data_IF_837726325839
#
_entry.id   IF_837726325839
#
_cell.length_a   1.000
_cell.length_b   1.000
_cell.length_c   1.000
_cell.angle_alpha   90.00
_cell.angle_beta   90.00
_cell.angle_gamma   90.00
#
_symmetry.space_group_name_H-M   'P 1'
#
loop_
_entity.id
_entity.type
_entity.pdbx_description
1 polymer ?
#
# COMPACT_ATOMS: atom_id res chain seq x y z
N UNK A 1 0.02 20.39 -6.80
CA UNK A 1 0.60 20.68 -5.32
C UNK A 1 -0.70 20.41 -4.13
N UNK A 2 -2.11 20.03 -4.49
CA UNK A 2 -2.82 19.48 -3.63
C UNK A 2 -2.89 18.40 -3.80
N UNK A 3 -2.56 17.36 -5.09
CA UNK A 3 -2.86 16.21 -5.37
C UNK A 3 -1.77 15.08 -4.64
N UNK A 4 -0.57 15.86 -4.25
CA UNK A 4 0.03 14.61 -3.21
C UNK A 4 -0.07 14.48 -1.71
N UNK A 5 -0.71 15.33 -1.14
CA UNK A 5 -1.16 15.38 0.09
C UNK A 5 -2.18 14.23 0.11
N UNK A 6 -3.54 14.14 -0.87
CA UNK A 6 -4.51 13.34 -1.06
C UNK A 6 -3.62 12.13 -1.22
N UNK A 7 -2.73 11.60 -2.37
CA UNK A 7 -2.08 10.48 -2.52
C UNK A 7 -1.58 9.95 -1.31
N UNK A 8 -1.27 10.65 -0.06
CA UNK A 8 -0.30 10.46 1.05
C UNK A 8 -1.46 9.71 2.26
N UNK A 9 -2.64 10.81 1.88
CA UNK A 9 -3.58 9.99 2.78
C UNK A 9 -4.40 9.11 2.55
N UNK A 10 -5.31 9.04 1.30
CA UNK A 10 -4.82 7.52 0.52
C UNK A 10 -4.96 6.84 0.80
N UNK A 11 -3.48 6.80 0.57
CA UNK A 11 -2.31 5.54 0.34
C UNK A 11 -2.17 5.04 1.71
N UNK A 12 -1.94 5.85 2.91
CA UNK A 12 -1.82 5.43 4.40
C UNK A 12 -3.24 4.66 4.59
N UNK A 13 -4.27 4.77 4.50
CA UNK A 13 -5.54 4.40 4.70
C UNK A 13 -5.81 3.41 3.79
N UNK A 14 -5.23 2.99 2.67
CA UNK A 14 -5.70 1.96 1.72
C UNK A 14 -4.50 1.04 2.22
N UNK A 15 -3.38 1.31 2.86
CA UNK A 15 -2.28 0.60 3.57
C UNK A 15 -3.04 -0.18 4.45
N UNK A 16 -3.43 0.57 5.78
CA UNK A 16 -4.16 0.24 6.63
C UNK A 16 -5.03 -1.13 5.96
N UNK A 17 -6.27 -0.78 5.33
CA UNK A 17 -6.98 -1.60 5.14
C UNK A 17 -6.15 -2.96 3.94
N UNK A 18 -5.41 -2.89 3.53
CA UNK A 18 -4.62 -3.70 2.80
C UNK A 18 -4.10 -4.66 3.63
N UNK A 19 -3.61 -4.50 4.85
CA UNK A 19 -2.90 -5.29 5.96
C UNK A 19 -3.87 -5.89 6.41
N UNK A 20 -5.09 -5.07 6.74
CA UNK A 20 -6.29 -5.81 7.42
C UNK A 20 -7.19 -6.82 6.77
N UNK A 21 -6.89 -6.96 5.23
CA UNK A 21 -7.28 -7.55 4.43
C UNK A 21 -6.23 -8.95 4.33
N UNK A 22 -5.01 -9.15 4.62
CA UNK A 22 -4.09 -9.57 4.37
C UNK A 22 -4.03 -10.40 5.70
N UNK A 23 -4.59 -10.01 6.75
CA UNK A 23 -5.01 -11.30 7.90
C UNK A 23 -3.80 -11.18 8.77
N UNK A 24 -2.27 -10.48 8.14
CA UNK A 24 -1.08 -10.80 8.52
C UNK A 24 -0.32 -9.56 8.56
N UNK A 25 -0.08 -8.32 9.95
CA UNK A 25 0.32 -7.03 10.11
C UNK A 25 1.92 -7.55 10.28
N UNK A 26 2.62 -6.79 9.49
CA UNK A 26 3.99 -6.41 9.17
C UNK A 26 4.66 -6.51 10.35
N UNK A 27 5.89 -6.92 10.65
CA UNK A 27 6.98 -7.12 12.25
C UNK A 27 6.84 -5.32 11.83
N UNK A 28 5.82 -4.61 12.91
CA UNK A 28 5.71 -2.94 12.81
C UNK A 28 4.42 -2.73 13.26
N UNK A 29 3.25 -3.73 12.98
CA UNK A 29 1.86 -3.76 13.45
C UNK A 29 1.21 -2.48 12.55
N UNK A 30 0.51 -2.04 13.37
CA UNK A 30 -0.71 -0.93 12.19
C UNK A 30 0.38 -0.04 11.93
N UNK A 31 1.71 0.53 12.37
CA UNK A 31 2.59 1.07 11.46
C UNK A 31 3.55 1.03 10.18
N UNK A 32 4.07 -0.78 10.35
CA UNK A 32 4.30 -0.91 9.64
C UNK A 32 3.50 -1.19 8.02
N UNK A 33 1.90 -1.74 8.20
CA UNK A 33 1.11 -1.80 7.10
C UNK A 33 0.80 -0.36 6.58
N UNK A 34 0.89 0.85 7.24
CA UNK A 34 0.93 2.59 6.87
C UNK A 34 2.14 2.45 6.02
N UNK A 35 3.15 2.21 6.46
CA UNK A 35 4.24 2.91 5.57
C UNK A 35 4.33 1.98 4.33
N UNK A 36 4.16 1.02 4.45
CA UNK A 36 4.44 -0.48 3.12
C UNK A 36 3.50 -0.27 2.35
N UNK A 37 2.35 0.13 2.66
CA UNK A 37 1.24 0.58 2.13
C UNK A 37 1.24 1.26 1.24
N UNK A 38 1.74 3.05 2.13
CA UNK A 38 1.62 4.05 1.56
C UNK A 38 2.69 3.84 0.01
N UNK A 39 3.88 3.67 0.66
CA UNK A 39 4.46 3.05 -0.95
C UNK A 39 4.17 2.06 -2.26
N UNK A 40 3.61 1.30 -1.41
CA UNK A 40 3.18 0.41 -2.42
C UNK A 40 1.86 1.31 -2.96
N UNK A 41 1.10 1.87 -2.44
CA UNK A 41 -0.44 2.50 -3.06
C UNK A 41 0.52 3.59 -4.32
N UNK A 42 1.56 4.20 -4.05
CA UNK A 42 2.49 5.23 -5.14
C UNK A 42 2.83 4.37 -6.31
N UNK A 43 3.70 3.10 -5.84
CA UNK A 43 4.51 1.89 -6.47
C UNK A 43 3.28 1.69 -7.56
N UNK A 44 2.33 1.28 -6.86
CA UNK A 44 1.02 0.38 -7.77
C UNK A 44 0.18 1.45 -8.73
N UNK A 45 0.07 2.79 -8.16
CA UNK A 45 0.05 4.18 -9.15
C UNK A 45 0.14 3.97 -10.73
N UNK A 46 1.94 4.24 -10.21
CA UNK A 46 3.22 4.32 -11.45
C UNK A 46 3.03 3.03 -12.25
N UNK A 47 2.94 1.61 -11.39
CA UNK A 47 2.90 0.39 -12.23
C UNK A 47 1.80 -0.01 -13.13
N UNK A 48 0.52 0.21 -12.54
CA UNK A 48 -0.83 0.25 -13.09
C UNK A 48 -1.41 1.09 -13.81
N UNK A 49 -0.94 2.13 -14.02
CA UNK A 49 -1.34 3.50 -14.46
C UNK A 49 -2.74 4.11 -13.56
N UNK A 50 -3.27 5.05 -14.43
CA UNK A 50 -4.18 5.63 -14.45
C UNK A 50 -6.04 5.34 -15.08
N UNK A 51 -6.01 4.25 -14.31
CA UNK A 51 -7.47 3.38 -14.45
C UNK A 51 -8.03 3.40 -13.42
N UNK A 52 -9.66 3.44 -13.68
CA UNK A 52 -10.40 3.31 -12.10
C UNK A 52 -10.96 4.89 -11.48
N UNK A 53 -12.07 4.48 -10.10
CA UNK A 53 -12.38 5.30 -10.17
C UNK A 53 -11.66 6.69 -9.31
N UNK A 54 -11.36 7.32 -9.85
CA UNK A 54 -10.05 8.86 -8.95
C UNK A 54 -11.44 9.47 -7.35
N UNK A 55 -10.06 9.30 -6.73
CA UNK A 55 -10.48 10.05 -5.18
C UNK A 55 -9.87 10.87 -5.28
N UNK A 56 -10.41 12.17 -4.67
CA UNK A 56 -8.66 13.37 -4.52
C UNK A 56 -7.91 13.24 -5.32
N UNK A 57 -7.79 12.94 -7.35
CA UNK A 57 -6.90 12.58 -8.18
C UNK A 57 -5.57 11.57 -7.57
N UNK A 58 -6.46 10.47 -6.82
CA UNK A 58 -5.78 9.55 -6.80
C UNK A 58 -6.39 8.49 -7.21
N UNK A 59 -5.86 7.09 -7.94
CA UNK A 59 -6.61 6.23 -8.59
C UNK A 59 -6.86 5.05 -7.21
N UNK A 60 -7.64 4.88 -6.98
CA UNK A 60 -8.29 3.74 -5.77
C UNK A 60 -7.41 2.36 -6.17
N UNK A 61 -8.23 2.19 -7.11
CA UNK A 61 -7.89 0.56 -8.00
C UNK A 61 -6.07 0.23 -8.07
N UNK A 62 -5.50 1.26 -8.53
CA UNK A 62 -3.70 0.88 -8.98
C UNK A 62 -3.31 1.15 -7.86
N UNK A 63 -3.80 1.92 -6.42
CA UNK A 63 -3.15 2.19 -5.21
C UNK A 63 -3.65 0.73 -4.32
N UNK A 64 -4.84 0.66 -4.60
CA UNK A 64 -5.03 -0.82 -3.46
C UNK A 64 -4.11 -1.91 -3.91
N UNK A 65 -3.82 -2.02 -5.37
CA UNK A 65 -3.47 -3.11 -5.91
C UNK A 65 -1.63 -3.20 -5.95
N UNK A 66 -1.53 -1.84 -5.70
CA UNK A 66 -0.33 -1.54 -5.00
C UNK A 66 0.48 -2.07 -3.72
N UNK A 67 -0.50 -1.55 -2.82
CA UNK A 67 -0.63 -1.53 -1.50
C UNK A 67 -0.62 -2.91 -1.34
N UNK A 68 -1.28 -3.93 -1.60
CA UNK A 68 -1.38 -5.15 -1.45
C UNK A 68 -0.36 -6.14 -1.92
N UNK A 69 0.57 -5.57 -3.39
CA UNK A 69 1.28 -5.89 -3.89
C UNK A 69 2.61 -5.95 -3.22
N UNK A 70 2.73 -4.89 -2.51
CA UNK A 70 4.17 -4.32 -1.34
C UNK A 70 4.18 -4.80 -0.78
N UNK A 71 2.79 -5.43 0.38
CA UNK A 71 2.76 -5.57 1.32
C UNK A 71 3.15 -7.16 1.18
N UNK A 72 2.24 -7.93 0.16
CA UNK A 72 2.89 -9.44 -0.07
C UNK A 72 4.49 -9.36 -0.50
N UNK A 73 4.80 -8.73 -0.69
CA UNK A 73 6.34 -8.93 -1.32
C UNK A 73 7.54 -8.63 0.18
N UNK A 74 6.81 -7.43 0.54
CA UNK A 74 7.04 -7.64 2.15
C UNK A 74 7.53 -8.86 2.94
N UNK A 75 6.10 -9.13 2.86
CA UNK A 75 5.82 -10.12 4.07
C UNK A 75 7.09 -11.72 3.65
N UNK A 76 6.95 -11.98 2.11
CA UNK A 76 7.92 -12.91 1.32
C UNK A 76 9.51 -12.43 2.03
N UNK A 77 9.92 -11.12 1.97
CA UNK A 77 10.85 -10.89 2.28
C UNK A 77 10.96 -11.14 3.51
N UNK A 78 10.90 -10.70 4.72
CA UNK A 78 10.62 -10.52 5.96
C UNK A 78 10.67 -12.42 6.16
N UNK A 79 9.59 -12.88 5.88
CA UNK A 79 9.18 -13.94 6.60
C UNK A 79 10.86 -15.32 5.90
N UNK A 80 11.28 -14.47 4.62
CA UNK A 80 12.78 -15.14 4.41
C UNK A 80 13.85 -14.98 5.38
N UNK A 81 13.99 -13.20 5.84
CA UNK A 81 15.25 -13.09 6.93
C UNK A 81 15.26 -13.58 8.10
N UNK A 82 13.74 -13.51 8.93
CA UNK A 82 13.59 -13.76 9.95
C UNK A 82 13.66 -15.18 10.37
N UNK A 83 13.14 -16.42 9.36
CA UNK A 83 13.49 -17.81 9.72
C UNK A 83 14.50 -18.58 9.48
N UNK A 84 15.56 -18.05 9.98
CA UNK A 84 16.82 -18.63 10.25
C UNK A 84 17.33 -18.33 11.36
#
# INVERSE_FOLDING_TARGET
MLSFLGALVVGSVLGMIAGAILGKDVPGGCTGNIVVGALGSWLGELILGEFGPVIIDVYLIPALLGAILCLVIYYFIIERLFRS
#
